data_IF_209276006388
#
_entry.id   IF_209276006388
#
_cell.length_a   1.000
_cell.length_b   1.000
_cell.length_c   1.000
_cell.angle_alpha   90.00
_cell.angle_beta   90.00
_cell.angle_gamma   90.00
#
_symmetry.space_group_name_H-M   'P 1'
#
loop_
_entity.id
_entity.type
_entity.pdbx_description
1 polymer ?
#
# COMPACT_ATOMS: atom_id res chain seq x y z
N UNK A 1 4.40 -12.67 24.79
CA UNK A 1 5.17 -12.39 24.98
C UNK A 1 5.31 -11.97 26.35
N UNK A 2 6.47 -12.09 26.92
CA UNK A 2 6.63 -12.42 28.80
C UNK A 2 6.29 -10.74 28.86
N UNK A 3 6.06 -10.72 29.99
CA UNK A 3 5.16 -8.81 30.19
C UNK A 3 6.79 -8.03 30.40
N UNK A 4 7.00 -6.92 29.98
CA UNK A 4 8.14 -6.46 29.41
C UNK A 4 8.85 -7.27 28.77
N UNK A 5 8.47 -7.93 28.04
CA UNK A 5 9.37 -8.52 27.21
C UNK A 5 9.54 -7.56 26.03
N UNK A 6 10.65 -7.59 25.13
CA UNK A 6 10.59 -6.45 24.07
C UNK A 6 11.44 -7.31 22.83
N UNK A 7 11.03 -7.46 21.74
CA UNK A 7 11.32 -7.97 20.63
C UNK A 7 12.26 -6.87 19.43
N UNK A 8 12.44 -7.05 18.74
CA UNK A 8 12.86 -6.02 16.91
C UNK A 8 13.13 -6.98 16.60
N UNK A 9 12.74 -6.96 15.13
CA UNK A 9 12.17 -7.45 14.13
C UNK A 9 13.09 -6.75 12.54
N UNK A 10 13.56 -7.17 11.87
CA UNK A 10 13.42 -6.56 10.69
C UNK A 10 12.93 -7.53 9.31
N UNK A 11 11.67 -6.84 9.21
CA UNK A 11 10.86 -7.62 8.05
C UNK A 11 10.47 -7.05 6.64
N UNK A 12 11.25 -7.80 5.68
CA UNK A 12 10.95 -7.99 4.49
C UNK A 12 9.94 -8.86 3.65
N UNK A 13 9.11 -7.76 3.02
CA UNK A 13 7.89 -8.58 2.49
C UNK A 13 8.34 -8.00 1.21
N UNK A 14 7.19 -9.09 0.13
CA UNK A 14 7.03 -8.64 -1.18
C UNK A 14 5.66 -8.88 -1.56
N UNK A 15 4.81 -8.16 -1.90
CA UNK A 15 3.36 -8.11 -2.72
C UNK A 15 3.65 -8.07 -3.80
N UNK A 16 3.08 -9.60 -4.22
CA UNK A 16 2.75 -9.83 -6.10
C UNK A 16 1.62 -8.86 -6.28
N UNK A 17 2.06 -8.07 -7.54
CA UNK A 17 0.71 -7.45 -8.60
C UNK A 17 0.33 -7.71 -9.11
N UNK A 18 -0.87 -8.39 -9.73
CA UNK A 18 -1.51 -8.95 -10.28
C UNK A 18 -1.43 -8.36 -11.57
N UNK A 19 -1.09 -8.91 -13.01
CA UNK A 19 -1.18 -8.22 -13.93
C UNK A 19 -2.32 -7.72 -14.25
N UNK A 20 -3.76 -7.93 -13.97
CA UNK A 20 -5.21 -6.43 -14.08
C UNK A 20 -4.95 -5.38 -13.44
N UNK A 21 -3.75 -5.28 -12.53
CA UNK A 21 -3.80 -4.40 -11.64
C UNK A 21 -2.68 -3.35 -12.42
N UNK A 22 -1.80 -3.95 -13.55
CA UNK A 22 -0.81 -2.95 -13.99
C UNK A 22 -1.44 -1.96 -14.90
N UNK A 23 -2.98 -2.31 -15.49
CA UNK A 23 -3.31 -1.43 -16.12
C UNK A 23 -5.11 -1.19 -15.96
N UNK A 24 -5.10 0.33 -16.03
CA UNK A 24 -7.05 0.40 -16.34
C UNK A 24 -7.67 0.77 -17.61
N UNK A 25 -8.83 0.57 -17.78
CA UNK A 25 -9.51 0.79 -18.65
C UNK A 25 -9.84 2.60 -18.57
N UNK A 26 -9.51 3.53 -19.28
CA UNK A 26 -10.17 5.25 -19.17
C UNK A 26 -10.88 4.95 -20.40
N UNK A 27 -12.16 5.83 -20.13
CA UNK A 27 -13.63 5.52 -21.02
C UNK A 27 -13.65 7.06 -21.07
N UNK A 28 -13.53 7.99 -22.57
CA UNK A 28 -14.03 9.63 -22.55
C UNK A 28 -15.51 9.44 -21.58
N UNK A 29 -15.92 8.56 -21.79
CA UNK A 29 -17.27 9.05 -21.12
C UNK A 29 -17.37 9.61 -19.38
N UNK A 30 -16.41 8.81 -18.63
CA UNK A 30 -16.28 9.04 -17.54
C UNK A 30 -15.73 10.27 -17.16
N UNK A 31 -14.76 11.48 -17.36
CA UNK A 31 -14.39 12.58 -17.42
C UNK A 31 -15.33 13.67 -18.27
N UNK A 32 -15.32 14.56 -17.60
CA UNK A 32 -15.36 15.78 -18.35
C UNK A 32 -14.83 16.97 -19.30
N UNK A 33 -13.23 17.09 -18.68
CA UNK A 33 -12.38 17.54 -19.28
C UNK A 33 -11.33 17.21 -19.54
N UNK A 34 -11.12 15.87 -19.89
CA UNK A 34 -9.72 14.78 -19.90
C UNK A 34 -10.65 13.64 -21.43
N UNK A 35 -9.96 13.86 -22.25
CA UNK A 35 -10.30 12.89 -23.42
C UNK A 35 -9.00 12.32 -24.17
N UNK A 36 -9.38 11.51 -24.50
CA UNK A 36 -7.88 10.56 -25.46
C UNK A 36 -7.97 11.24 -26.66
N UNK A 37 -6.63 12.01 -26.95
CA UNK A 37 -6.40 13.12 -28.20
C UNK A 37 -6.28 12.01 -29.36
N UNK A 38 -6.44 10.84 -29.55
CA UNK A 38 -7.03 10.08 -30.59
C UNK A 38 -8.57 10.18 -30.08
N UNK A 39 -9.20 10.79 -31.64
CA UNK A 39 -11.13 11.01 -31.38
C UNK A 39 -11.53 9.93 -32.12
N UNK A 40 -10.60 9.19 -32.93
CA UNK A 40 -11.32 7.83 -33.62
C UNK A 40 -11.57 6.39 -32.04
N UNK A 41 -11.09 6.53 -31.22
CA UNK A 41 -11.45 5.80 -29.83
C UNK A 41 -12.15 6.29 -28.83
N UNK A 42 -12.77 5.39 -27.94
CA UNK A 42 -13.55 6.18 -27.23
C UNK A 42 -12.36 5.01 -25.43
N UNK A 43 -12.12 4.95 -25.30
CA UNK A 43 -11.28 3.72 -24.17
C UNK A 43 -10.14 3.20 -24.84
N UNK A 44 -9.23 3.23 -23.96
CA UNK A 44 -8.15 2.55 -24.06
C UNK A 44 -7.41 2.36 -22.49
N UNK A 45 -6.46 1.51 -22.65
CA UNK A 45 -5.84 0.92 -21.25
C UNK A 45 -4.55 1.74 -21.35
N UNK A 46 -4.17 2.71 -20.03
CA UNK A 46 -3.52 2.99 -18.95
C UNK A 46 -2.88 2.69 -18.06
N UNK A 47 -1.55 2.90 -18.29
CA UNK A 47 -1.03 2.16 -16.97
C UNK A 47 -1.07 2.82 -15.65
N UNK A 48 -1.25 1.87 -14.66
CA UNK A 48 -1.46 1.79 -13.48
C UNK A 48 0.07 2.89 -12.51
N UNK A 49 -0.24 2.83 -11.76
CA UNK A 49 0.73 3.10 -10.56
C UNK A 49 1.92 1.85 -10.89
N UNK A 50 1.57 0.53 -10.75
CA UNK A 50 2.03 -0.31 -11.11
C UNK A 50 2.47 -0.85 -12.37
N UNK A 51 2.11 -0.25 -13.50
CA UNK A 51 1.97 -0.30 -14.76
C UNK A 51 3.94 -0.11 -15.51
N UNK A 52 3.44 0.53 -16.38
CA UNK A 52 4.71 0.29 -17.35
C UNK A 52 5.16 1.71 -17.37
N UNK A 53 6.83 2.13 -17.42
CA UNK A 53 7.02 3.54 -17.56
C UNK A 53 7.28 3.85 -18.83
N UNK A 54 6.90 3.18 -20.03
CA UNK A 54 7.54 3.13 -21.01
C UNK A 54 6.60 4.43 -22.32
N UNK A 55 7.20 5.06 -22.74
CA UNK A 55 5.96 5.90 -23.46
C UNK A 55 5.10 5.49 -24.55
N UNK A 56 5.30 4.43 -25.24
CA UNK A 56 4.56 3.84 -26.06
C UNK A 56 3.54 3.13 -25.29
N UNK A 57 3.08 2.76 -24.23
CA UNK A 57 2.15 2.35 -23.48
C UNK A 57 1.27 3.37 -22.94
N UNK A 58 1.66 4.49 -23.03
CA UNK A 58 0.64 5.65 -22.57
C UNK A 58 0.32 6.72 -23.62
N UNK A 59 -1.26 6.33 -23.96
CA UNK A 59 -1.62 7.26 -25.05
C UNK A 59 -1.66 8.48 -24.62
N UNK A 60 -1.92 9.35 -25.35
CA UNK A 60 -2.26 10.89 -25.62
C UNK A 60 -3.55 11.07 -24.79
N UNK A 61 -3.61 12.06 -23.53
CA UNK A 61 -4.88 12.91 -22.88
C UNK A 61 -4.94 14.08 -23.84
N UNK A 62 -5.82 14.72 -24.07
CA UNK A 62 -6.06 15.98 -24.08
C UNK A 62 -6.59 16.25 -23.09
N UNK A 63 -6.00 17.98 -22.47
CA UNK A 63 -6.73 17.88 -21.49
C UNK A 63 -7.71 19.77 -21.64
N UNK A 64 -8.78 20.17 -21.27
CA UNK A 64 -9.70 20.91 -22.07
C UNK A 64 -9.74 21.93 -20.52
N UNK A 65 -9.81 23.33 -20.83
CA UNK A 65 -10.03 24.75 -20.09
C UNK A 65 -11.40 24.76 -20.26
N UNK A 66 -12.33 25.26 -19.27
CA UNK A 66 -13.35 26.06 -19.08
C UNK A 66 -13.56 26.85 -20.50
N UNK A 67 -12.51 27.17 -21.09
CA UNK A 67 -12.40 28.44 -22.58
C UNK A 67 -12.53 27.55 -23.97
N UNK A 68 -12.52 26.21 -23.52
CA UNK A 68 -11.57 25.53 -24.90
C UNK A 68 -10.69 24.98 -25.39
N UNK A 69 -9.33 25.85 -24.91
CA UNK A 69 -8.21 25.39 -25.00
C UNK A 69 -7.91 24.06 -24.48
N UNK A 70 -7.15 22.97 -25.58
CA UNK A 70 -6.68 22.16 -24.69
C UNK A 70 -5.16 22.10 -25.03
N UNK A 71 -4.45 21.19 -24.02
CA UNK A 71 -3.03 20.58 -24.15
C UNK A 71 -3.18 18.88 -24.12
N UNK A 72 -2.24 18.76 -24.58
CA UNK A 72 -2.01 17.16 -24.96
C UNK A 72 -0.89 16.69 -24.54
N UNK A 73 -0.76 15.77 -23.71
CA UNK A 73 0.14 15.34 -23.30
C UNK A 73 0.17 13.56 -22.76
N UNK A 74 0.74 12.70 -22.31
CA UNK A 74 1.07 11.36 -22.58
C UNK A 74 0.38 10.76 -20.82
N UNK A 75 -0.01 10.35 -21.06
CA UNK A 75 -0.48 9.71 -19.53
C UNK A 75 0.48 9.29 -18.72
N UNK A 76 0.35 9.23 -17.58
CA UNK A 76 1.31 9.28 -16.54
C UNK A 76 1.67 7.95 -16.24
N UNK A 77 3.22 7.99 -15.78
CA UNK A 77 4.04 6.75 -16.22
C UNK A 77 3.39 5.66 -14.98
N UNK A 78 3.56 4.65 -15.26
CA UNK A 78 3.58 3.52 -13.83
C UNK A 78 5.00 3.87 -13.37
N UNK A 79 5.33 2.89 -12.19
CA UNK A 79 6.59 2.61 -11.22
C UNK A 79 7.64 1.91 -12.22
N UNK A 80 7.05 1.61 -13.22
CA UNK A 80 8.11 0.18 -13.85
C UNK A 80 8.44 -0.39 -13.25
N UNK A 81 8.27 -0.80 -12.41
CA UNK A 81 8.53 -2.25 -11.04
C UNK A 81 9.01 -3.32 -12.08
N UNK A 82 8.00 -3.98 -12.82
CA UNK A 82 8.51 -5.35 -13.53
C UNK A 82 9.63 -5.19 -14.74
N UNK A 83 9.78 -3.90 -15.36
CA UNK A 83 10.95 -3.47 -16.26
C UNK A 83 12.21 -3.59 -14.86
N UNK A 84 12.09 -2.98 -14.05
CA UNK A 84 13.31 -2.89 -13.19
C UNK A 84 13.98 -3.98 -12.34
N UNK A 85 12.92 -4.92 -12.27
CA UNK A 85 13.61 -6.13 -11.30
C UNK A 85 12.87 -7.60 -11.66
N UNK A 86 12.46 -6.99 -13.04
CA UNK A 86 11.66 -8.63 -13.64
C UNK A 86 10.36 -9.12 -13.08
N UNK A 87 9.66 -8.57 -11.85
CA UNK A 87 8.67 -9.38 -11.61
C UNK A 87 7.64 -8.41 -11.13
N UNK A 88 6.57 -8.61 -11.15
CA UNK A 88 5.59 -7.28 -10.43
C UNK A 88 5.44 -7.53 -9.43
N UNK A 89 6.48 -7.20 -8.20
CA UNK A 89 6.35 -7.12 -6.91
C UNK A 89 6.89 -6.17 -5.90
N UNK A 90 6.06 -5.34 -5.12
CA UNK A 90 6.49 -4.18 -4.55
C UNK A 90 7.06 -5.05 -3.02
N UNK A 91 8.78 -4.78 -3.30
CA UNK A 91 9.39 -4.98 -1.83
C UNK A 91 9.09 -3.98 -1.04
N UNK A 92 8.87 -4.45 0.26
CA UNK A 92 8.63 -3.52 1.07
C UNK A 92 10.06 -4.29 2.76
N UNK A 93 10.79 -3.05 3.08
CA UNK A 93 11.41 -3.76 4.68
C UNK A 93 10.84 -2.78 5.91
N UNK A 94 10.77 -3.00 6.50
CA UNK A 94 9.75 -2.41 8.05
C UNK A 94 10.91 -2.90 9.87
N UNK A 95 10.67 -2.15 10.08
CA UNK A 95 11.38 -2.23 11.39
C UNK A 95 10.12 -2.56 12.19
N UNK A 96 9.98 -4.18 13.04
CA UNK A 96 9.13 -3.65 14.11
C UNK A 96 9.67 -4.10 15.49
N UNK A 97 9.14 -2.97 16.25
CA UNK A 97 9.46 -3.59 17.63
C UNK A 97 8.04 -3.69 18.37
N UNK A 98 8.22 -4.51 19.33
CA UNK A 98 7.23 -5.50 20.18
C UNK A 98 7.64 -5.09 21.65
N UNK A 99 6.35 -4.94 22.39
CA UNK A 99 6.23 -4.93 23.32
C UNK A 99 5.38 -5.67 24.69
N UNK A 100 6.11 -6.59 25.18
CA UNK A 100 4.76 -7.21 25.94
C UNK A 100 4.57 -6.65 26.96
N UNK A 101 2.77 -6.42 27.42
CA UNK A 101 2.21 -6.15 28.01
C UNK A 101 1.94 -6.77 28.69
N UNK A 102 0.98 -6.44 30.45
CA UNK A 102 0.16 -7.54 31.22
C UNK A 102 -0.70 -7.93 29.98
N UNK A 103 -1.36 -9.19 30.86
CA UNK A 103 -2.90 -9.75 30.64
C UNK A 103 -2.22 -10.42 29.31
N UNK A 104 -1.19 -11.11 28.31
CA UNK A 104 -0.77 -12.07 27.20
C UNK A 104 -1.34 -10.49 26.26
N UNK A 105 -0.75 -9.07 26.25
CA UNK A 105 -1.40 -8.44 25.46
C UNK A 105 0.37 -7.47 24.82
N UNK A 106 0.40 -7.92 23.50
CA UNK A 106 1.34 -7.08 22.79
C UNK A 106 1.26 -6.32 22.00
N UNK A 107 1.79 -4.80 22.48
CA UNK A 107 1.92 -3.68 21.58
C UNK A 107 3.14 -3.59 20.27
N UNK A 108 2.98 -3.37 19.45
CA UNK A 108 3.60 -3.35 18.04
C UNK A 108 3.54 -2.13 17.56
N UNK A 109 4.68 -1.70 17.21
CA UNK A 109 5.38 -0.27 16.17
C UNK A 109 5.99 -1.22 15.29
N UNK A 110 5.28 -0.70 13.94
CA UNK A 110 6.11 -0.92 12.59
C UNK A 110 6.76 0.92 12.13
N UNK A 111 7.53 0.73 11.29
CA UNK A 111 7.85 1.52 10.84
C UNK A 111 8.85 1.07 9.93
N UNK A 112 8.65 2.36 8.61
CA UNK A 112 9.77 2.40 7.51
C UNK A 112 9.97 3.29 7.61
N UNK A 113 11.51 3.77 7.78
CA UNK A 113 12.28 5.32 7.70
C UNK A 113 11.95 6.41 6.04
N UNK A 114 12.05 7.12 6.00
CA UNK A 114 11.81 7.79 4.70
C UNK A 114 12.91 7.63 3.83
N UNK A 115 12.30 6.41 2.85
CA UNK A 115 13.54 6.42 1.67
C UNK A 115 12.86 7.36 0.31
N UNK A 116 14.00 8.18 0.28
CA UNK A 116 14.04 8.69 -0.91
C UNK A 116 14.75 8.17 -2.56
N UNK A 117 14.28 8.18 -3.48
CA UNK A 117 14.56 8.12 -4.77
C UNK A 117 15.02 9.47 -5.48
N UNK A 118 15.20 9.22 -6.32
CA UNK A 118 15.36 10.04 -7.52
C UNK A 118 13.61 11.40 -8.01
N UNK A 119 12.99 10.32 -8.00
CA UNK A 119 11.23 10.68 -8.59
C UNK A 119 10.20 10.22 -7.27
N UNK A 120 10.88 9.68 -5.94
CA UNK A 120 9.64 9.44 -5.20
C UNK A 120 10.42 9.58 -3.37
N UNK A 121 9.26 9.52 -2.77
CA UNK A 121 9.29 9.53 -1.53
C UNK A 121 8.98 8.40 -0.54
N UNK A 122 9.05 7.62 0.05
CA UNK A 122 8.20 6.79 0.75
C UNK A 122 8.00 6.83 2.06
N UNK A 123 7.42 6.40 2.91
CA UNK A 123 7.42 6.35 4.23
C UNK A 123 5.72 5.91 5.47
N UNK A 124 6.46 4.73 5.95
CA UNK A 124 5.50 4.10 6.57
C UNK A 124 5.80 4.02 8.38
N UNK A 125 4.16 4.14 9.16
CA UNK A 125 4.11 3.79 10.67
C UNK A 125 3.02 3.35 10.72
N UNK A 126 3.39 2.38 11.64
CA UNK A 126 2.08 1.52 11.95
C UNK A 126 2.23 1.25 13.75
N UNK A 127 0.88 1.16 14.54
CA UNK A 127 1.07 0.81 15.54
C UNK A 127 -0.07 -0.18 15.32
N UNK A 128 0.00 -1.31 16.37
CA UNK A 128 -0.68 -2.47 16.09
C UNK A 128 -0.63 -3.24 17.96
N UNK A 129 -1.99 -3.72 18.52
CA UNK A 129 -2.44 -4.19 19.39
C UNK A 129 -3.17 -5.61 19.61
N UNK A 130 -1.86 -7.11 20.29
CA UNK A 130 -2.48 -7.99 20.30
C UNK A 130 -3.32 -8.38 21.07
N UNK A 131 -3.89 -9.34 21.04
CA UNK A 131 -4.15 -9.35 22.75
C UNK A 131 -4.94 -10.85 22.30
N UNK A 132 -4.09 -12.26 23.74
CA UNK A 132 -5.03 -13.34 23.70
C UNK A 132 -6.36 -13.61 24.33
N UNK A 133 -6.87 -13.85 23.52
CA UNK A 133 -8.40 -14.14 24.06
C UNK A 133 -8.63 -15.46 25.12
N UNK A 134 -7.61 -16.42 25.01
CA UNK A 134 -7.80 -17.89 25.59
C UNK A 134 -8.30 -17.29 26.90
N UNK A 135 -7.84 -16.46 27.42
CA UNK A 135 -7.63 -16.37 28.88
C UNK A 135 -8.89 -15.71 29.57
N UNK A 136 -9.92 -15.29 28.92
CA UNK A 136 -11.54 -14.45 28.85
C UNK A 136 -12.08 -15.51 28.27
N UNK A 137 -12.47 -16.67 27.29
CA UNK A 137 -13.16 -17.23 26.99
C UNK A 137 -13.16 -18.59 27.54
N UNK A 138 -13.86 -18.67 28.17
CA UNK A 138 -14.03 -20.52 28.97
C UNK A 138 -13.76 -21.49 28.12
N UNK A 139 -14.71 -21.40 26.29
CA UNK A 139 -14.83 -22.02 25.61
C UNK A 139 -13.56 -22.24 24.83
N UNK A 140 -12.62 -21.40 24.18
CA UNK A 140 -11.32 -21.10 23.88
C UNK A 140 -10.28 -21.70 25.14
N UNK A 141 -10.41 -21.56 25.96
CA UNK A 141 -9.28 -22.13 26.96
C UNK A 141 -9.23 -23.52 26.35
N UNK A 142 -9.99 -24.19 26.00
CA UNK A 142 -10.23 -25.80 25.90
C UNK A 142 -9.57 -26.08 24.33
N UNK A 143 -9.62 -24.68 23.61
CA UNK A 143 -8.80 -25.41 22.13
C UNK A 143 -7.41 -25.65 22.18
N UNK A 144 -6.95 -26.92 21.36
CA UNK A 144 -5.86 -26.93 21.08
C UNK A 144 -4.61 -26.30 20.28
N UNK A 145 -5.52 -24.67 20.00
CA UNK A 145 -4.71 -23.66 19.68
C UNK A 145 -5.13 -22.10 20.24
N UNK A 146 -4.25 -21.31 19.80
CA UNK A 146 -4.11 -20.49 20.38
C UNK A 146 -5.12 -19.17 19.78
N UNK A 147 -5.81 -18.55 20.36
CA UNK A 147 -6.95 -17.26 19.76
C UNK A 147 -5.98 -15.88 20.34
N UNK A 148 -6.15 -15.30 19.44
CA UNK A 148 -5.98 -13.41 19.65
C UNK A 148 -6.66 -12.89 18.74
N UNK A 149 -7.26 -11.15 19.14
CA UNK A 149 -7.39 -10.82 18.25
C UNK A 149 -6.44 -9.63 18.48
N UNK A 150 -6.25 -9.23 16.83
CA UNK A 150 -4.96 -7.70 16.55
C UNK A 150 -6.01 -6.73 16.07
N UNK A 151 -6.08 -6.02 16.31
CA UNK A 151 -5.94 -4.21 16.28
C UNK A 151 -5.41 -3.57 15.97
N UNK A 152 -4.92 -2.72 14.14
CA UNK A 152 -3.99 -1.97 14.09
C UNK A 152 -4.43 -1.23 12.73
N UNK A 153 -3.74 0.22 13.22
CA UNK A 153 -3.66 1.18 12.17
C UNK A 153 -2.22 1.73 11.84
N UNK A 154 -2.39 1.56 10.45
CA UNK A 154 -0.87 2.50 9.95
C UNK A 154 -1.58 3.59 8.67
N UNK A 155 -0.49 4.51 8.44
CA UNK A 155 -0.35 5.72 7.98
C UNK A 155 1.11 5.37 6.84
N UNK A 156 0.61 5.72 5.61
CA UNK A 156 1.66 5.10 4.81
C UNK A 156 1.41 6.81 4.09
N UNK A 157 2.73 7.50 4.11
CA UNK A 157 2.99 8.70 2.65
C UNK A 157 3.83 8.44 1.93
N UNK A 158 3.13 8.49 0.36
CA UNK A 158 4.05 8.31 -0.70
C UNK A 158 3.99 9.96 -1.06
N UNK A 159 5.21 10.03 -2.27
CA UNK A 159 5.24 11.49 -2.51
C UNK A 159 6.08 11.01 -4.15
N UNK A 160 4.77 11.02 -5.22
CA UNK A 160 5.86 10.97 -6.51
C UNK A 160 6.40 12.77 -7.23
N UNK A 161 7.37 12.86 -7.64
CA UNK A 161 8.07 13.83 -8.65
C UNK A 161 7.65 14.05 -9.97
N UNK A 162 6.71 14.57 -10.53
CA UNK A 162 7.09 14.69 -11.85
C UNK A 162 8.20 14.88 -12.68
N UNK A 163 8.92 15.96 -12.19
CA UNK A 163 9.93 16.79 -13.05
C UNK A 163 11.03 16.72 -11.39
N UNK A 164 11.45 15.83 -10.68
CA UNK A 164 12.26 16.39 -9.72
C UNK A 164 13.63 17.31 -9.80
N UNK A 165 13.84 17.54 -11.56
CA UNK A 165 15.22 18.49 -11.51
C UNK A 165 14.93 19.81 -11.95
N UNK A 166 13.26 19.84 -12.65
CA UNK A 166 13.51 20.96 -12.90
C UNK A 166 12.39 22.37 -12.36
N UNK A 167 11.51 21.26 -12.11
CA UNK A 167 10.47 21.50 -10.81
C UNK A 167 9.87 20.39 -9.60
N UNK A 168 10.89 20.57 -9.04
CA UNK A 168 10.73 19.99 -7.48
C UNK A 168 9.29 19.79 -6.85
N UNK A 169 8.53 21.24 -7.10
CA UNK A 169 7.37 21.73 -6.21
C UNK A 169 6.04 20.86 -6.47
N UNK A 170 6.57 20.18 -8.26
CA UNK A 170 5.33 19.40 -8.74
C UNK A 170 5.29 18.02 -8.38
N UNK A 171 4.51 17.61 -7.66
CA UNK A 171 4.34 16.18 -6.90
C UNK A 171 2.88 15.79 -6.97
N UNK A 172 2.97 14.16 -6.90
CA UNK A 172 1.70 13.89 -6.07
C UNK A 172 1.81 13.14 -4.91
N UNK A 173 0.86 13.76 -3.94
CA UNK A 173 1.27 13.39 -2.97
C UNK A 173 -0.25 12.12 -2.25
N UNK A 174 0.04 10.73 -1.90
CA UNK A 174 -1.04 10.12 -1.52
C UNK A 174 -0.21 9.75 0.05
N UNK A 175 -1.55 9.96 0.84
CA UNK A 175 -1.71 9.65 2.16
C UNK A 175 -2.73 8.38 2.20
N UNK A 176 -2.15 7.45 2.81
CA UNK A 176 -3.23 6.34 2.90
C UNK A 176 -3.21 6.14 4.30
N UNK A 177 -4.38 6.23 5.12
CA UNK A 177 -4.07 5.67 6.06
C UNK A 177 -5.71 4.46 6.30
N UNK A 178 -4.82 3.40 7.21
CA UNK A 178 -5.31 2.11 7.14
C UNK A 178 -5.55 1.55 8.61
N UNK A 179 -6.90 0.94 8.70
CA UNK A 179 -7.31 0.36 9.93
C UNK A 179 -7.86 -0.79 9.54
N UNK A 180 -7.02 -2.18 10.28
CA UNK A 180 -7.40 -3.34 10.38
C UNK A 180 -7.54 -3.98 11.72
N UNK A 181 -9.04 -4.85 12.09
CA UNK A 181 -8.72 -6.19 13.15
C UNK A 181 -9.04 -7.22 12.31
N UNK A 182 -8.55 -8.17 13.18
CA UNK A 182 -8.07 -9.52 12.79
C UNK A 182 -8.45 -10.44 13.93
N UNK A 183 -8.54 -11.44 13.59
CA UNK A 183 -8.63 -13.20 14.53
C UNK A 183 -7.94 -13.93 14.15
N UNK A 184 -6.96 -14.06 14.76
CA UNK A 184 -5.50 -15.23 15.06
C UNK A 184 -5.78 -16.19 15.27
N UNK A 185 -5.78 -17.55 14.63
CA UNK A 185 -5.20 -18.38 15.49
C UNK A 185 -4.18 -19.20 14.63
N UNK A 186 -3.59 -19.66 16.42
CA UNK A 186 -1.89 -20.39 15.89
C UNK A 186 -1.91 -21.36 16.94
N UNK A 187 -0.68 -22.69 16.00
CA UNK A 187 -0.65 -23.53 17.18
C UNK A 187 0.84 -24.01 17.24
N UNK A 188 1.21 -23.91 17.81
CA UNK A 188 3.04 -24.81 17.72
C UNK A 188 2.96 -26.27 18.02
N UNK A 189 3.55 -26.90 16.30
CA UNK A 189 3.68 -28.24 15.89
C UNK A 189 5.55 -28.46 16.30
N UNK A 190 5.62 -28.75 17.53
CA UNK A 190 6.85 -28.75 18.15
C UNK A 190 7.84 -27.67 17.40
N UNK A 191 8.88 -27.57 16.62
CA UNK A 191 9.25 -26.54 15.80
C UNK A 191 8.98 -25.84 15.16
N UNK A 192 7.95 -25.93 14.23
CA UNK A 192 6.61 -25.39 13.28
C UNK A 192 5.76 -24.58 14.30
N UNK A 193 5.13 -23.38 13.93
CA UNK A 193 4.47 -22.64 14.34
C UNK A 193 3.23 -22.36 13.30
N UNK A 194 2.15 -23.08 12.77
CA UNK A 194 1.30 -22.74 11.88
C UNK A 194 0.18 -21.74 12.57
N UNK A 195 -0.34 -21.26 12.18
CA UNK A 195 -1.53 -19.56 12.38
C UNK A 195 -1.85 -19.32 11.11
N UNK A 196 -2.76 -18.57 11.14
CA UNK A 196 -4.21 -18.14 10.45
C UNK A 196 -5.15 -17.53 10.84
N UNK A 197 -6.02 -16.66 9.91
CA UNK A 197 -6.46 -15.57 10.26
C UNK A 197 -7.59 -14.97 9.45
N UNK A 198 -8.63 -14.57 10.27
CA UNK A 198 -9.79 -13.56 9.15
C UNK A 198 -10.08 -12.35 9.59
N UNK A 199 -10.30 -11.45 8.90
CA UNK A 199 -10.48 -9.88 9.56
C UNK A 199 -10.76 -8.96 8.31
N UNK A 200 -10.92 -8.16 8.40
CA UNK A 200 -11.30 -6.64 7.90
C UNK A 200 -10.29 -5.65 8.37
N UNK A 201 -10.37 -5.09 7.11
CA UNK A 201 -9.39 -3.94 6.84
C UNK A 201 -9.90 -2.36 5.96
N UNK A 202 -10.49 -1.11 6.64
CA UNK A 202 -10.42 -0.43 6.17
C UNK A 202 -9.27 0.27 5.71
N UNK A 203 -9.49 1.47 4.62
CA UNK A 203 -8.53 2.39 4.11
C UNK A 203 -9.16 3.69 3.68
N UNK A 204 -8.55 4.60 3.93
CA UNK A 204 -8.73 5.96 2.80
C UNK A 204 -7.69 6.53 2.70
N UNK A 205 -7.78 6.73 1.33
CA UNK A 205 -6.52 7.76 0.62
C UNK A 205 -6.61 8.95 0.27
N UNK A 206 -6.02 10.28 0.60
CA UNK A 206 -6.04 11.39 0.48
C UNK A 206 -4.93 11.35 -0.82
N UNK A 207 -5.04 11.98 -2.14
CA UNK A 207 -4.22 12.58 -3.12
C UNK A 207 -4.50 14.16 -3.40
N UNK A 208 -3.16 14.43 -3.07
CA UNK A 208 -3.07 16.03 -3.76
C UNK A 208 -2.21 16.48 -4.45
N UNK A 209 -2.08 17.02 -5.39
CA UNK A 209 -1.39 17.41 -6.71
C UNK A 209 -0.95 18.99 -5.81
N UNK A 210 0.53 19.10 -6.45
CA UNK A 210 1.48 19.96 -5.42
C UNK A 210 2.32 20.78 -6.42
N UNK A 211 2.13 21.79 -6.78
CA UNK A 211 2.45 22.47 -7.89
C UNK A 211 2.42 24.07 -7.97
#
# INVERSE_FOLDING_TARGET
HKFLGIDIAVIANGAFVPETAETFTFNNSDYTNIKLDDTSISSAEIPSIFGSQKLDDRPLLAFSDASGNSISTSALPGSGLKEAIGYNVVPSAMIQVGVGLFKNTDLKIRFVPKQTGDEYEFSSFGVGLMHDLKQWIPFVKRLPFDVSALVAWNGVKSKFYMDSQNNPTQALEFNTKTFMFQILASKKLSIFTLYGGVGTTSYETDVNMLG
#
